data_IF_280870644984
#
_entry.id   IF_280870644984
#
_cell.length_a   1.000
_cell.length_b   1.000
_cell.length_c   1.000
_cell.angle_alpha   90.00
_cell.angle_beta   90.00
_cell.angle_gamma   90.00
#
_symmetry.space_group_name_H-M   'P 1'
#
loop_
_entity.id
_entity.type
_entity.pdbx_description
1 polymer ?
#
# COMPACT_ATOMS: atom_id res chain seq x y z
N UNK A 1 16.61 54.62 -4.57
CA UNK A 1 16.27 53.58 -3.17
C UNK A 1 16.05 51.48 -3.68
N UNK A 2 17.19 51.38 -4.12
CA UNK A 2 17.15 49.71 -4.41
C UNK A 2 16.49 49.06 -3.98
N UNK A 3 15.41 48.46 -4.14
CA UNK A 3 14.34 47.43 -3.08
C UNK A 3 14.73 46.08 -3.82
N UNK A 4 15.51 45.80 -3.03
CA UNK A 4 15.69 44.33 -2.48
C UNK A 4 14.63 43.98 -1.95
N UNK A 5 13.97 43.14 -2.99
CA UNK A 5 13.00 41.85 -1.88
C UNK A 5 13.32 40.60 -1.90
N UNK A 6 14.07 40.87 -0.54
CA UNK A 6 14.40 39.61 -0.02
C UNK A 6 14.04 38.09 -0.16
N UNK A 7 14.61 37.64 -0.36
CA UNK A 7 14.33 36.14 -0.90
C UNK A 7 13.78 35.66 0.46
N UNK A 8 14.05 35.98 1.74
CA UNK A 8 12.96 35.22 2.89
C UNK A 8 11.82 35.94 3.03
N UNK A 9 11.53 37.25 2.69
CA UNK A 9 10.44 38.43 2.63
C UNK A 9 9.57 37.69 1.30
N UNK A 10 10.18 36.90 0.40
CA UNK A 10 9.36 36.23 -0.72
C UNK A 10 9.12 34.88 -0.30
N UNK A 11 9.98 34.04 0.40
CA UNK A 11 9.90 32.89 0.97
C UNK A 11 8.09 32.73 1.92
N UNK A 12 7.24 34.24 2.39
CA UNK A 12 6.38 34.26 2.85
C UNK A 12 5.60 34.06 1.98
N UNK A 13 5.67 34.63 1.03
CA UNK A 13 4.04 35.14 0.24
C UNK A 13 3.75 33.55 -0.67
N UNK A 14 2.46 34.03 -0.67
CA UNK A 14 1.71 32.72 -1.38
C UNK A 14 2.49 32.41 -2.77
N UNK A 15 2.19 31.05 -3.13
CA UNK A 15 2.67 30.68 -4.65
C UNK A 15 2.30 31.64 -5.52
N UNK A 16 0.78 31.30 -5.81
CA UNK A 16 0.43 32.57 -6.73
C UNK A 16 0.61 33.93 -7.28
N UNK A 17 0.84 33.94 -5.89
CA UNK A 17 1.30 36.16 -5.98
C UNK A 17 2.87 36.10 -6.40
N UNK A 18 3.61 35.49 -5.89
CA UNK A 18 5.05 34.99 -6.48
C UNK A 18 4.82 34.72 -8.20
N UNK A 19 4.11 34.11 -8.72
CA UNK A 19 3.90 33.49 -9.96
C UNK A 19 3.52 35.28 -10.41
N UNK A 20 2.56 35.63 -10.06
CA UNK A 20 2.04 36.92 -10.14
C UNK A 20 2.87 38.17 -10.52
N UNK A 21 3.63 37.91 -9.47
CA UNK A 21 5.14 38.48 -9.34
C UNK A 21 6.16 38.28 -10.63
N UNK A 22 6.59 37.38 -10.92
CA UNK A 22 6.93 36.49 -11.70
C UNK A 22 7.22 37.13 -13.52
N UNK A 23 5.73 36.98 -13.25
CA UNK A 23 4.71 37.29 -14.47
C UNK A 23 5.05 39.33 -14.97
N UNK A 24 4.75 39.78 -14.01
CA UNK A 24 5.09 41.10 -14.05
C UNK A 24 6.61 41.10 -14.01
N UNK A 25 7.70 40.79 -13.72
CA UNK A 25 8.62 40.89 -13.61
C UNK A 25 9.42 40.55 -15.08
N UNK A 26 8.57 39.70 -15.72
CA UNK A 26 9.25 38.92 -16.62
C UNK A 26 10.00 37.69 -16.38
N UNK A 27 10.12 37.11 -15.60
CA UNK A 27 10.76 36.08 -15.09
C UNK A 27 9.65 35.11 -15.43
N UNK A 28 10.51 33.94 -15.04
CA UNK A 28 9.76 32.60 -15.18
C UNK A 28 8.72 32.21 -13.84
N UNK A 29 7.69 32.01 -14.15
CA UNK A 29 7.26 31.79 -12.64
C UNK A 29 6.85 30.39 -12.64
N UNK A 30 7.92 28.80 -13.63
CA UNK A 30 7.55 27.85 -13.38
C UNK A 30 8.81 27.23 -12.55
N UNK A 31 8.05 26.44 -11.48
CA UNK A 31 8.72 25.62 -10.35
C UNK A 31 8.11 25.69 -9.38
N UNK A 32 9.07 25.63 -8.14
CA UNK A 32 8.37 25.71 -6.65
C UNK A 32 8.82 26.95 -6.17
N UNK A 33 7.77 27.26 -4.59
CA UNK A 33 8.48 28.56 -4.69
C UNK A 33 8.97 29.20 -4.18
N UNK A 34 9.77 28.65 -3.55
CA UNK A 34 11.40 29.09 -3.38
C UNK A 34 12.25 29.08 -4.55
N UNK A 35 12.51 28.68 -5.69
CA UNK A 35 12.95 28.95 -6.68
C UNK A 35 12.38 30.29 -7.38
N UNK A 36 11.20 30.74 -7.56
CA UNK A 36 10.00 31.80 -8.11
C UNK A 36 10.59 32.68 -7.20
N UNK A 37 10.82 32.54 -5.77
CA UNK A 37 11.04 33.47 -4.65
C UNK A 37 12.44 33.53 -5.22
N UNK A 38 13.12 33.27 -5.45
CA UNK A 38 14.77 33.10 -6.00
C UNK A 38 15.31 34.06 -7.25
N UNK A 39 14.29 33.77 -8.03
CA UNK A 39 14.09 34.10 -9.60
C UNK A 39 13.82 35.78 -9.23
N UNK A 40 12.80 35.73 -8.62
CA UNK A 40 12.02 37.26 -8.36
C UNK A 40 13.33 38.13 -7.21
N UNK A 41 13.60 37.82 -6.35
CA UNK A 41 14.62 38.70 -5.31
C UNK A 41 15.56 38.69 -6.17
N UNK A 42 16.57 38.12 -7.41
CA UNK A 42 17.62 38.33 -8.22
C UNK A 42 16.77 39.41 -9.51
N UNK A 43 15.94 39.88 -9.53
CA UNK A 43 15.93 40.54 -10.11
C UNK A 43 15.57 42.16 -9.92
N UNK A 44 17.21 42.51 -10.14
CA UNK A 44 17.12 44.08 -9.47
C UNK A 44 16.65 44.81 -11.06
N UNK A 45 15.81 45.94 -10.69
CA UNK A 45 15.55 47.25 -11.66
C UNK A 45 17.14 47.21 -11.60
N UNK A 46 17.89 46.63 -12.67
CA UNK A 46 19.33 47.02 -12.86
C UNK A 46 19.71 46.50 -14.48
N UNK A 47 19.47 46.56 -15.57
CA UNK A 47 20.07 46.24 -16.76
C UNK A 47 21.47 46.43 -16.60
N UNK A 48 22.16 45.07 -16.57
CA UNK A 48 23.65 45.31 -16.65
C UNK A 48 24.35 45.99 -17.90
N UNK A 49 24.62 46.94 -17.72
CA UNK A 49 24.98 47.37 -19.11
C UNK A 49 25.94 46.18 -19.33
N UNK A 50 25.56 45.89 -20.91
CA UNK A 50 26.39 44.49 -21.42
C UNK A 50 27.92 43.93 -21.27
N UNK A 51 28.75 44.83 -21.02
CA UNK A 51 29.95 45.22 -21.40
C UNK A 51 31.20 44.89 -19.99
N UNK A 52 30.41 44.28 -18.60
CA UNK A 52 31.84 43.32 -18.20
C UNK A 52 31.22 42.21 -17.47
N UNK A 53 30.26 40.91 -18.35
CA UNK A 53 29.51 39.71 -17.25
C UNK A 53 30.53 39.34 -18.05
N UNK A 54 31.59 38.80 -17.82
CA UNK A 54 32.66 37.54 -18.18
C UNK A 54 32.02 36.43 -19.00
N UNK A 55 32.31 35.55 -19.66
CA UNK A 55 31.86 34.57 -20.06
C UNK A 55 31.68 33.25 -18.89
N UNK A 56 32.30 33.81 -18.16
CA UNK A 56 32.78 32.76 -17.06
C UNK A 56 31.60 32.62 -15.67
N UNK A 57 31.40 33.60 -15.67
CA UNK A 57 29.76 34.45 -14.66
C UNK A 57 28.62 33.89 -15.11
N UNK A 58 28.54 33.84 -16.73
CA UNK A 58 27.17 32.87 -16.91
C UNK A 58 27.48 31.28 -17.26
N UNK A 59 28.83 31.01 -17.30
CA UNK A 59 29.00 29.51 -17.06
C UNK A 59 28.59 28.88 -15.79
N UNK A 60 28.66 29.34 -14.71
CA UNK A 60 29.01 29.12 -13.36
C UNK A 60 27.62 29.55 -13.22
N UNK A 61 26.40 30.11 -13.76
CA UNK A 61 24.97 30.31 -13.37
C UNK A 61 24.41 29.31 -14.19
N UNK A 62 24.45 28.65 -15.21
CA UNK A 62 24.27 27.90 -15.71
C UNK A 62 24.17 26.36 -14.81
N UNK A 63 25.84 26.05 -14.54
CA UNK A 63 26.20 25.07 -14.03
C UNK A 63 25.61 24.91 -12.77
N UNK A 64 25.22 25.81 -11.51
CA UNK A 64 24.59 26.14 -10.90
C UNK A 64 22.94 25.64 -10.71
N UNK A 65 22.07 26.39 -12.06
CA UNK A 65 20.90 25.92 -12.37
C UNK A 65 20.96 24.20 -12.72
N UNK A 66 21.68 23.63 -13.42
CA UNK A 66 21.98 21.97 -13.91
C UNK A 66 22.43 21.39 -12.37
N UNK A 67 22.60 21.87 -11.54
CA UNK A 67 23.37 20.85 -10.32
C UNK A 67 22.03 21.20 -9.32
N UNK A 68 21.28 22.27 -9.12
CA UNK A 68 20.00 22.36 -8.49
C UNK A 68 18.83 21.19 -9.31
N UNK A 69 18.51 21.61 -10.50
CA UNK A 69 17.71 20.45 -11.57
C UNK A 69 18.07 19.28 -11.28
N UNK A 70 19.09 18.69 -10.90
CA UNK A 70 19.57 17.01 -10.54
C UNK A 70 19.12 16.47 -9.63
N UNK A 71 19.47 17.37 -8.51
CA UNK A 71 18.77 17.44 -6.89
C UNK A 71 17.94 17.53 -6.68
N UNK A 72 16.96 18.21 -7.29
CA UNK A 72 15.45 18.48 -7.17
C UNK A 72 15.03 16.92 -7.99
N UNK A 73 15.64 16.26 -9.01
CA UNK A 73 15.08 14.65 -9.96
C UNK A 73 15.47 13.89 -8.94
N UNK A 74 16.53 13.69 -8.17
CA UNK A 74 16.89 12.77 -7.25
C UNK A 74 16.27 12.54 -5.58
N UNK A 75 15.55 13.94 -5.81
CA UNK A 75 14.77 13.82 -4.35
C UNK A 75 13.35 13.65 -4.81
N UNK A 76 13.02 14.12 -5.81
CA UNK A 76 11.62 13.22 -6.59
C UNK A 76 11.09 11.85 -6.40
N UNK A 77 12.58 10.94 -7.44
CA UNK A 77 12.80 9.54 -7.20
C UNK A 77 12.92 9.26 -5.94
N UNK A 78 13.82 9.63 -4.77
CA UNK A 78 13.79 9.22 -3.51
C UNK A 78 12.01 8.80 -2.86
N UNK A 79 11.43 9.96 -3.61
CA UNK A 79 10.01 10.59 -2.32
C UNK A 79 9.24 9.00 -3.47
N UNK A 80 8.83 9.36 -4.44
CA UNK A 80 8.35 8.57 -5.31
C UNK A 80 8.63 6.74 -4.67
N UNK A 81 9.82 6.60 -4.61
CA UNK A 81 10.43 5.21 -4.61
C UNK A 81 10.12 4.85 -3.06
N UNK A 82 9.79 5.88 -1.80
CA UNK A 82 9.42 5.92 -0.47
C UNK A 82 7.87 5.48 -0.74
N UNK A 83 7.42 5.97 -1.37
CA UNK A 83 5.41 6.26 -1.38
C UNK A 83 5.23 4.68 -1.72
N UNK A 84 5.98 4.18 -2.99
CA UNK A 84 5.18 3.01 -3.50
C UNK A 84 5.81 2.01 -2.55
N UNK A 85 7.04 1.63 -1.76
CA UNK A 85 7.08 0.65 -0.86
C UNK A 85 6.21 0.86 0.35
N UNK A 86 5.66 2.09 1.04
CA UNK A 86 4.43 2.28 2.16
C UNK A 86 3.07 1.44 1.44
N UNK A 87 2.93 1.56 0.38
CA UNK A 87 1.72 1.45 -0.56
C UNK A 87 1.98 -0.16 -0.54
N UNK A 88 2.81 -1.11 -1.07
CA UNK A 88 3.41 -2.32 -1.19
C UNK A 88 3.17 -3.26 0.10
N UNK A 89 3.89 -2.38 1.32
CA UNK A 89 3.27 -2.41 2.64
C UNK A 89 1.86 -2.75 3.35
N UNK A 90 1.35 -1.73 3.07
CA UNK A 90 -0.27 -2.09 3.39
C UNK A 90 -0.73 -2.75 2.51
N UNK A 91 -0.73 -3.16 1.54
CA UNK A 91 -1.05 -3.97 0.48
C UNK A 91 -1.25 -5.76 1.14
N UNK A 92 0.65 -5.73 1.08
CA UNK A 92 0.81 -7.45 2.01
C UNK A 92 0.60 -7.36 3.30
N UNK A 93 -0.06 -6.39 4.31
CA UNK A 93 -0.25 -6.57 5.61
C UNK A 93 -2.27 -6.71 5.40
N UNK A 94 -2.62 -6.16 4.55
CA UNK A 94 -4.15 -6.41 4.35
C UNK A 94 -3.95 -8.05 3.63
N UNK A 95 -3.61 -8.55 3.30
CA UNK A 95 -3.55 -10.02 2.34
C UNK A 95 -3.21 -11.02 3.90
N UNK A 96 -2.23 -10.48 4.57
CA UNK A 96 -1.74 -11.51 5.95
C UNK A 96 -3.21 -11.94 6.80
N UNK A 97 -3.79 -10.11 6.97
CA UNK A 97 -5.12 -9.99 7.73
C UNK A 97 -5.95 -11.04 7.16
N UNK A 98 -5.67 -10.83 5.73
CA UNK A 98 -7.43 -11.51 5.30
C UNK A 98 -7.07 -12.82 5.03
N UNK A 99 -6.06 -13.43 5.34
CA UNK A 99 -5.94 -14.74 5.51
C UNK A 99 -5.78 -15.67 6.69
N UNK A 100 -5.27 -14.87 7.92
CA UNK A 100 -5.35 -15.13 9.41
C UNK A 100 -6.84 -15.06 9.62
N UNK A 101 -7.78 -14.50 9.26
CA UNK A 101 -9.43 -14.51 9.40
C UNK A 101 -10.03 -15.62 8.37
N UNK A 102 -9.41 -15.95 7.64
CA UNK A 102 -9.84 -17.16 6.57
C UNK A 102 -9.30 -18.67 7.50
N UNK A 103 -8.66 -18.71 7.79
CA UNK A 103 -8.08 -19.72 8.59
C UNK A 103 -9.11 -19.42 9.93
N UNK A 104 -9.01 -18.55 10.83
CA UNK A 104 -10.26 -18.62 11.94
C UNK A 104 -11.38 -19.41 11.65
N UNK A 105 -11.74 -18.70 10.55
CA UNK A 105 -13.07 -19.07 10.15
C UNK A 105 -12.91 -20.33 9.41
N UNK A 106 -12.27 -20.85 8.96
CA UNK A 106 -11.91 -22.88 8.67
C UNK A 106 -11.80 -23.26 9.84
N UNK A 107 -11.22 -23.16 10.75
CA UNK A 107 -10.75 -23.48 11.72
C UNK A 107 -12.40 -24.03 12.89
N UNK A 108 -12.92 -22.48 13.27
CA UNK A 108 -14.37 -22.57 13.66
C UNK A 108 -15.04 -23.41 12.82
N UNK A 109 -15.55 -23.65 11.26
CA UNK A 109 -16.33 -24.27 11.19
C UNK A 109 -16.30 -26.00 11.16
N UNK A 110 -14.72 -26.10 11.14
CA UNK A 110 -14.22 -27.56 11.34
C UNK A 110 -14.35 -27.86 12.94
N UNK A 111 -14.29 -27.25 13.65
CA UNK A 111 -14.50 -26.98 14.95
C UNK A 111 -16.11 -27.33 15.21
N UNK A 112 -17.23 -26.67 14.62
CA UNK A 112 -18.87 -26.58 14.63
C UNK A 112 -18.98 -28.02 13.87
N UNK A 113 -18.43 -28.67 12.87
CA UNK A 113 -18.87 -29.35 11.85
C UNK A 113 -18.32 -31.08 12.74
N UNK A 114 -17.35 -30.85 13.94
CA UNK A 114 -17.20 -31.84 14.85
C UNK A 114 -18.09 -32.16 15.88
N UNK A 115 -18.59 -30.73 16.35
CA UNK A 115 -19.59 -30.93 17.42
C UNK A 115 -20.83 -31.31 17.08
N UNK A 116 -21.31 -31.56 15.44
CA UNK A 116 -22.41 -32.10 14.78
C UNK A 116 -22.64 -33.12 15.01
N UNK A 117 -21.26 -34.04 14.70
CA UNK A 117 -21.26 -35.44 14.48
C UNK A 117 -21.53 -36.11 15.48
N UNK A 118 -22.03 -37.16 15.41
CA UNK A 118 -22.51 -38.72 16.66
C UNK A 118 -21.63 -39.71 16.30
N UNK A 119 -21.43 -40.28 17.55
CA UNK A 119 -20.75 -41.50 17.52
C UNK A 119 -21.78 -42.65 16.65
N UNK A 120 -21.28 -43.30 15.88
CA UNK A 120 -22.06 -44.78 16.20
C UNK A 120 -20.78 -46.13 15.90
N UNK A 121 -21.34 -47.52 16.37
CA UNK A 121 -20.69 -48.44 16.33
C UNK A 121 -21.17 -49.38 14.71
N UNK A 122 -20.77 -49.79 14.36
CA UNK A 122 -21.05 -50.49 12.73
C UNK A 122 -21.11 -52.69 13.75
N UNK A 123 -22.85 -52.36 13.11
CA UNK A 123 -23.11 -54.03 13.67
C UNK A 123 -22.65 -54.84 12.69
N UNK A 124 -21.98 -54.58 11.27
CA UNK A 124 -21.63 -55.96 10.47
C UNK A 124 -20.46 -55.14 9.62
N UNK A 125 -19.58 -55.73 8.94
CA UNK A 125 -18.79 -55.41 8.17
C UNK A 125 -19.49 -54.62 6.63
N UNK A 126 -19.19 -53.92 6.78
CA UNK A 126 -19.91 -53.04 5.34
C UNK A 126 -19.11 -51.81 4.38
N UNK A 127 -19.18 -51.63 3.57
CA UNK A 127 -18.10 -50.44 2.88
C UNK A 127 -18.81 -49.42 3.15
N UNK A 128 -18.37 -48.55 3.82
CA UNK A 128 -19.07 -46.93 3.61
C UNK A 128 -18.40 -46.42 2.43
N UNK A 129 -19.61 -45.85 1.58
CA UNK A 129 -19.41 -45.03 0.30
C UNK A 129 -19.15 -43.76 0.20
N UNK A 130 -19.25 -43.18 1.38
CA UNK A 130 -18.77 -42.24 1.36
C UNK A 130 -17.90 -41.84 2.33
N UNK A 131 -17.17 -42.56 3.03
CA UNK A 131 -15.48 -42.38 3.24
C UNK A 131 -14.67 -43.44 2.78
N UNK A 132 -15.31 -43.92 1.67
CA UNK A 132 -14.72 -44.99 0.96
C UNK A 132 -13.70 -46.10 2.06
N UNK A 133 -14.83 -46.57 3.43
CA UNK A 133 -13.65 -47.34 3.68
C UNK A 133 -14.10 -48.67 4.35
N UNK A 134 -13.80 -49.09 4.57
CA UNK A 134 -14.37 -50.87 4.90
C UNK A 134 -14.57 -50.38 6.64
N UNK A 135 -16.01 -50.86 6.91
CA UNK A 135 -15.47 -50.53 8.65
C UNK A 135 -16.17 -52.26 8.93
N UNK A 136 -15.29 -52.18 10.24
CA UNK A 136 -15.53 -53.88 10.57
C UNK A 136 -16.59 -54.13 11.69
N UNK A 137 -17.05 -55.18 12.16
CA UNK A 137 -18.02 -55.16 13.21
C UNK A 137 -17.51 -54.51 14.16
N UNK A 138 -17.98 -53.86 15.42
CA UNK A 138 -17.38 -52.97 16.28
C UNK A 138 -16.85 -51.52 16.43
N UNK A 139 -16.60 -51.71 15.33
CA UNK A 139 -15.63 -50.48 14.96
C UNK A 139 -16.66 -49.12 15.42
N UNK A 140 -16.24 -48.08 15.94
CA UNK A 140 -16.68 -46.88 16.43
C UNK A 140 -16.20 -45.63 15.72
N UNK A 141 -17.19 -44.76 15.10
CA UNK A 141 -16.75 -43.43 14.00
C UNK A 141 -17.65 -42.31 14.25
N UNK A 142 -17.49 -40.95 13.88
CA UNK A 142 -17.84 -40.14 14.07
C UNK A 142 -18.60 -39.87 12.84
N UNK A 143 -20.02 -39.34 12.33
CA UNK A 143 -20.72 -39.44 11.48
C UNK A 143 -21.73 -38.33 11.34
N UNK A 144 -22.37 -37.53 10.50
CA UNK A 144 -23.51 -36.26 10.38
C UNK A 144 -24.48 -37.21 10.98
N UNK A 145 -25.69 -36.77 12.15
CA UNK A 145 -26.75 -37.27 12.39
C UNK A 145 -27.57 -37.78 11.11
N UNK A 146 -27.77 -36.96 9.99
CA UNK A 146 -28.62 -37.71 9.06
C UNK A 146 -28.15 -39.16 8.20
N UNK A 147 -26.47 -39.05 8.49
CA UNK A 147 -25.71 -40.20 8.11
C UNK A 147 -25.96 -41.34 8.96
N UNK A 148 -26.08 -41.11 10.46
CA UNK A 148 -25.90 -42.14 11.41
C UNK A 148 -27.83 -42.78 11.10
N UNK A 149 -28.44 -42.19 10.76
CA UNK A 149 -29.96 -42.00 10.79
C UNK A 149 -29.98 -43.23 9.13
N UNK A 150 -29.31 -43.41 8.50
CA UNK A 150 -29.14 -43.84 7.50
C UNK A 150 -28.50 -45.39 7.57
N UNK A 151 -27.23 -45.20 8.30
CA UNK A 151 -26.56 -46.27 8.95
C UNK A 151 -27.77 -46.94 9.70
N UNK A 152 -28.28 -46.54 10.33
CA UNK A 152 -29.42 -47.17 11.57
C UNK A 152 -30.36 -48.08 10.91
N UNK A 153 -31.18 -47.30 10.19
CA UNK A 153 -32.33 -48.18 8.96
C UNK A 153 -31.79 -48.89 7.83
N UNK A 154 -30.47 -48.88 7.62
CA UNK A 154 -29.79 -49.93 6.71
C UNK A 154 -29.26 -51.41 7.46
N UNK A 155 -29.49 -51.20 9.20
CA UNK A 155 -28.91 -51.91 9.94
C UNK A 155 -27.49 -52.16 10.07
N UNK A 156 -27.06 -51.35 9.69
CA UNK A 156 -25.00 -51.51 9.19
C UNK A 156 -24.63 -50.75 10.37
N UNK A 157 -24.91 -49.91 10.96
CA UNK A 157 -24.27 -49.44 12.53
C UNK A 157 -25.75 -48.73 13.26
N UNK A 158 -25.33 -48.99 14.34
CA UNK A 158 -26.05 -48.20 15.61
C UNK A 158 -25.85 -47.18 15.96
N UNK A 159 -26.28 -45.72 16.70
CA UNK A 159 -25.88 -44.72 17.20
C UNK A 159 -25.66 -45.00 18.37
N UNK A 160 -24.28 -44.37 19.00
CA UNK A 160 -24.10 -44.81 20.41
C UNK A 160 -24.45 -43.40 21.30
N UNK A 161 -25.30 -43.70 22.00
CA UNK A 161 -25.62 -42.61 22.72
C UNK A 161 -24.67 -42.11 24.10
N UNK A 162 -24.20 -41.49 23.78
CA UNK A 162 -23.19 -41.20 25.28
C UNK A 162 -24.14 -40.70 26.37
#
# INVERSE_FOLDING_TARGET
MKGYLDAKELESYKKEDLQELAKQLGVDAEGTKKEIATRCAAVEVDIPDESELTEEDKRAAAEAAAEAAAKAEEERKAAEAAAKAEEERKAAEAAAKAEEERKAAAKAEEEEAATELVKVKAQRRFLDKELNQIKDTGDEYAVSRERAAVLEEAGVAAVIEE
#
